data_IF_151527679477
#
_entry.id   IF_151527679477
#
_cell.length_a   1.000
_cell.length_b   1.000
_cell.length_c   1.000
_cell.angle_alpha   90.00
_cell.angle_beta   90.00
_cell.angle_gamma   90.00
#
_symmetry.space_group_name_H-M   'P 1'
#
loop_
_entity.id
_entity.type
_entity.pdbx_description
1 polymer ?
#
# COMPACT_ATOMS: atom_id res chain seq x y z
N UNK A 1 2.47 -21.23 -2.39
CA UNK A 1 0.76 -21.64 -3.05
C UNK A 1 0.24 -20.32 -3.13
N UNK A 2 -0.22 -20.31 -4.30
CA UNK A 2 -1.43 -18.88 -4.08
C UNK A 2 -2.14 -19.97 -3.82
N UNK A 3 -3.29 -18.91 -2.73
CA UNK A 3 -4.38 -19.17 -2.56
C UNK A 3 -5.71 -18.62 -3.26
N UNK A 4 -6.67 -19.18 -4.05
CA UNK A 4 -7.93 -18.89 -4.71
C UNK A 4 -8.74 -17.87 -3.67
N UNK A 5 -8.61 -16.58 -4.50
CA UNK A 5 -9.61 -15.57 -3.66
C UNK A 5 -10.87 -15.53 -5.22
N UNK A 6 -12.27 -15.55 -4.51
CA UNK A 6 -13.38 -15.36 -5.62
C UNK A 6 -13.44 -13.49 -4.83
N UNK A 7 -13.27 -12.67 -6.14
CA UNK A 7 -13.40 -11.33 -6.36
C UNK A 7 -15.10 -11.31 -7.01
N UNK A 8 -16.40 -10.58 -7.20
CA UNK A 8 -17.43 -10.53 -7.34
C UNK A 8 -17.17 -8.74 -7.56
N UNK A 9 -16.79 -8.24 -8.53
CA UNK A 9 -16.65 -6.68 -8.88
C UNK A 9 -18.63 -5.97 -8.59
N UNK A 10 -18.62 -4.77 -8.19
CA UNK A 10 -19.65 -4.26 -8.86
C UNK A 10 -19.48 -3.03 -9.94
N UNK A 11 -20.12 -2.51 -10.33
CA UNK A 11 -20.00 -1.77 -11.72
C UNK A 11 -18.74 -0.52 -11.53
N UNK A 12 -18.76 0.37 -10.16
CA UNK A 12 -17.75 0.97 -10.33
C UNK A 12 -16.82 0.36 -9.91
N UNK A 13 -16.36 -0.73 -9.37
CA UNK A 13 -15.28 -1.68 -9.24
C UNK A 13 -14.81 -1.83 -10.86
N UNK A 14 -15.46 -2.80 -11.88
CA UNK A 14 -15.34 -2.77 -13.19
C UNK A 14 -14.68 -1.62 -13.88
N UNK A 15 -15.64 -0.17 -13.79
CA UNK A 15 -15.39 1.14 -14.44
C UNK A 15 -13.86 1.50 -13.75
N UNK A 16 -13.56 1.05 -12.53
CA UNK A 16 -12.20 1.46 -11.95
C UNK A 16 -11.24 0.60 -12.73
N UNK A 17 -11.30 -0.96 -12.83
CA UNK A 17 -10.32 -2.14 -13.09
C UNK A 17 -10.00 -1.56 -14.71
N UNK A 18 -11.13 -1.36 -15.57
CA UNK A 18 -10.93 -1.06 -17.11
C UNK A 18 -10.28 -0.07 -17.27
N UNK A 19 -10.75 1.32 -16.29
CA UNK A 19 -9.85 2.76 -16.93
C UNK A 19 -8.39 2.54 -16.21
N UNK A 20 -7.97 1.68 -15.13
CA UNK A 20 -7.20 1.44 -14.70
C UNK A 20 -5.62 0.04 -15.47
N UNK A 21 -6.36 -0.50 -16.19
CA UNK A 21 -5.96 -1.29 -17.10
C UNK A 21 -5.15 -0.94 -18.41
N UNK A 22 -3.92 -1.68 -18.54
CA UNK A 22 -3.12 -1.18 -19.59
C UNK A 22 -3.45 -2.29 -20.36
N UNK A 23 -3.13 -1.86 -21.86
CA UNK A 23 -3.42 -3.11 -22.85
C UNK A 23 -2.69 -4.49 -22.67
N UNK A 24 -1.66 -4.51 -21.88
CA UNK A 24 -1.16 -5.87 -21.83
C UNK A 24 -0.95 -6.28 -20.53
N UNK A 25 -2.39 -6.20 -19.77
CA UNK A 25 -2.59 -6.53 -18.53
C UNK A 25 -3.68 -6.83 -18.37
N UNK A 26 -3.81 -8.02 -17.55
CA UNK A 26 -4.94 -9.11 -17.21
C UNK A 26 -5.80 -8.06 -15.98
N UNK A 27 -6.88 -8.48 -15.61
CA UNK A 27 -7.36 -8.04 -14.29
C UNK A 27 -7.06 -8.55 -12.99
N UNK A 28 -6.20 -9.57 -12.83
CA UNK A 28 -5.42 -9.87 -11.58
C UNK A 28 -3.95 -9.27 -11.74
N UNK A 29 -3.58 -8.82 -12.64
CA UNK A 29 -2.76 -7.92 -12.75
C UNK A 29 -2.69 -6.44 -12.66
N UNK A 30 -4.19 -6.29 -12.59
CA UNK A 30 -4.70 -4.83 -12.06
C UNK A 30 -4.98 -4.79 -10.58
N UNK A 31 -5.53 -6.41 -10.63
CA UNK A 31 -5.58 -6.07 -8.75
C UNK A 31 -4.20 -6.45 -7.75
N UNK A 32 -3.52 -7.07 -8.42
CA UNK A 32 -2.16 -7.39 -7.64
C UNK A 32 -1.54 -5.69 -7.60
N UNK A 33 -1.55 -4.98 -8.45
CA UNK A 33 -0.91 -3.88 -8.88
C UNK A 33 -1.97 -3.00 -7.76
N UNK A 34 -2.88 -2.58 -7.88
CA UNK A 34 -4.22 -2.02 -6.40
C UNK A 34 -3.84 -2.56 -5.17
N UNK A 35 -3.13 -3.59 -4.91
CA UNK A 35 -3.14 -4.18 -3.75
C UNK A 35 -2.17 -3.69 -3.12
N UNK A 36 -0.44 -3.15 -4.12
CA UNK A 36 0.72 -3.22 -3.94
C UNK A 36 0.45 -1.48 -3.73
N UNK A 37 -0.66 -0.94 -4.65
CA UNK A 37 -0.59 0.67 -3.86
C UNK A 37 -1.10 1.20 -2.87
N UNK A 38 -2.13 -0.03 -2.16
CA UNK A 38 -2.55 0.18 -0.83
C UNK A 38 -1.73 -0.38 0.69
N UNK A 39 -1.33 -1.71 0.18
CA UNK A 39 0.40 -1.56 1.34
C UNK A 39 1.43 -0.18 0.72
N UNK A 40 1.89 0.58 -0.22
CA UNK A 40 2.54 1.78 -0.22
C UNK A 40 1.91 2.76 0.48
N UNK A 41 0.21 2.88 0.44
CA UNK A 41 -0.65 3.81 1.50
C UNK A 41 -0.23 3.66 2.49
N UNK A 42 -0.62 2.85 3.11
CA UNK A 42 -0.22 2.48 4.85
C UNK A 42 1.13 2.46 5.22
N UNK A 43 1.95 2.01 4.37
CA UNK A 43 3.74 2.24 4.69
C UNK A 43 3.59 3.45 4.57
N UNK A 44 2.98 4.87 4.31
CA UNK A 44 3.23 5.77 4.37
C UNK A 44 2.31 6.76 5.50
N UNK A 45 1.91 6.42 5.58
CA UNK A 45 0.96 6.69 6.78
C UNK A 45 1.54 5.87 7.99
N UNK A 46 2.07 5.07 8.06
CA UNK A 46 3.03 4.38 9.11
C UNK A 46 4.17 5.47 9.39
N UNK A 47 4.34 5.65 8.27
CA UNK A 47 6.10 6.24 8.16
C UNK A 47 5.89 7.74 8.77
N UNK A 48 4.78 8.36 8.37
CA UNK A 48 4.23 10.19 8.77
C UNK A 48 4.16 10.01 10.61
N UNK A 49 3.19 8.69 10.82
CA UNK A 49 2.93 8.64 12.60
C UNK A 49 4.11 8.21 13.32
N UNK A 50 5.16 7.59 12.85
CA UNK A 50 6.47 7.41 13.45
C UNK A 50 7.57 8.56 13.47
N UNK A 51 7.35 9.40 12.31
CA UNK A 51 7.96 10.68 11.92
C UNK A 51 7.54 11.65 13.39
N UNK A 52 6.09 12.21 13.16
CA UNK A 52 5.35 12.24 14.40
C UNK A 52 5.57 12.46 15.55
N UNK A 53 5.88 10.93 16.55
CA UNK A 53 6.31 10.25 17.15
C UNK A 53 7.67 10.80 17.88
N UNK A 54 8.64 10.43 16.51
CA UNK A 54 10.12 10.75 16.61
C UNK A 54 10.42 12.19 16.45
N UNK A 55 9.50 13.17 16.59
CA UNK A 55 9.49 14.35 16.63
C UNK A 55 9.44 15.23 18.27
N UNK A 56 8.97 14.19 18.69
CA UNK A 56 8.55 14.39 20.38
C UNK A 56 9.70 13.62 21.05
N UNK A 57 10.59 12.86 20.21
CA UNK A 57 11.56 12.16 21.38
C UNK A 57 13.17 13.58 21.26
N UNK A 58 13.48 13.40 22.03
CA UNK A 58 14.61 14.15 21.89
C UNK A 58 16.21 12.87 21.97
N UNK A 59 16.71 13.26 20.69
CA UNK A 59 17.63 12.53 20.28
C UNK A 59 18.80 12.75 20.80
N UNK A 60 19.34 13.63 21.79
CA UNK A 60 20.56 13.86 22.57
C UNK A 60 20.17 13.21 24.06
N UNK A 61 19.27 12.04 24.02
CA UNK A 61 19.39 11.70 25.73
C UNK A 61 19.69 10.30 25.47
N UNK A 62 19.74 9.67 23.87
CA UNK A 62 21.11 8.82 24.35
C UNK A 62 22.71 8.78 24.10
N UNK A 63 22.86 8.04 25.48
CA UNK A 63 24.26 8.59 25.19
C UNK A 63 25.44 7.48 23.78
N UNK A 64 26.03 8.45 23.32
CA UNK A 64 26.27 7.69 22.40
C UNK A 64 27.86 6.52 22.91
N UNK A 65 27.29 5.73 22.69
CA UNK A 65 27.65 4.09 22.89
C UNK A 65 28.56 3.44 21.85
N UNK A 66 29.69 4.28 21.10
CA UNK A 66 30.39 3.44 20.15
C UNK A 66 31.53 3.47 20.67
#
# INVERSE_FOLDING_TARGET
MAATITFRPNVDDERIIDRARHDDETTTDVLRRALRLLDRQEWIAQAQADAARLRDEDINDEPEAW
#
